data_IF_414539503014
#
_entry.id   IF_414539503014
#
_cell.length_a   1.000
_cell.length_b   1.000
_cell.length_c   1.000
_cell.angle_alpha   90.00
_cell.angle_beta   90.00
_cell.angle_gamma   90.00
#
_symmetry.space_group_name_H-M   'P 1'
#
loop_
_entity.id
_entity.type
_entity.pdbx_description
1 polymer ?
#
# COMPACT_ATOMS: atom_id res chain seq x y z
N UNK A 1 -33.46 3.29 -1.15
CA UNK A 1 -32.17 2.37 -0.88
C UNK A 1 -31.47 2.49 -2.58
N UNK A 2 -30.32 3.36 -2.44
CA UNK A 2 -29.65 3.25 -3.41
C UNK A 2 -28.30 2.25 -2.86
N UNK A 3 -28.37 1.35 -4.33
CA UNK A 3 -27.48 0.16 -4.26
C UNK A 3 -26.22 0.65 -3.77
N UNK A 4 -25.51 0.95 -2.99
CA UNK A 4 -23.92 1.18 -2.73
C UNK A 4 -23.30 0.47 -3.62
N UNK A 5 -22.76 1.37 -4.90
CA UNK A 5 -21.69 0.52 -5.91
C UNK A 5 -20.32 1.12 -4.97
N UNK A 6 -19.74 -0.03 -4.06
CA UNK A 6 -18.46 0.28 -3.80
C UNK A 6 -17.73 0.31 -5.19
N UNK A 7 -17.56 1.67 -5.58
CA UNK A 7 -16.60 1.73 -6.94
C UNK A 7 -15.25 0.78 -6.64
N UNK A 8 -15.05 -0.34 -7.10
CA UNK A 8 -13.97 -1.49 -6.78
C UNK A 8 -12.69 -0.07 -7.98
N UNK A 9 -13.21 0.87 -8.63
CA UNK A 9 -11.81 1.13 -9.26
C UNK A 9 -11.45 2.19 -7.83
N UNK A 10 -11.41 2.31 -6.94
CA UNK A 10 -10.93 3.59 -5.75
C UNK A 10 -9.66 2.44 -5.18
N UNK A 11 -10.00 1.18 -5.28
CA UNK A 11 -8.88 0.67 -4.46
C UNK A 11 -8.02 0.06 -5.57
N UNK A 12 -7.84 -0.28 -6.80
CA UNK A 12 -7.09 -0.54 -7.45
C UNK A 12 -6.45 0.72 -8.29
N UNK A 13 -5.07 0.35 -8.87
CA UNK A 13 -4.30 1.13 -9.73
C UNK A 13 -3.47 0.68 -10.74
N UNK A 14 -2.81 1.32 -11.70
CA UNK A 14 -2.29 0.58 -12.54
C UNK A 14 -1.13 1.34 -12.93
N UNK A 15 0.11 0.14 -13.16
CA UNK A 15 1.33 1.03 -13.26
C UNK A 15 1.75 1.92 -14.51
N UNK A 16 2.55 2.94 -14.80
CA UNK A 16 2.76 3.76 -15.88
C UNK A 16 2.57 3.35 -17.32
N UNK A 17 2.77 1.82 -17.44
CA UNK A 17 2.88 1.57 -18.94
C UNK A 17 1.34 0.61 -18.97
N UNK A 18 0.58 0.66 -18.07
CA UNK A 18 -0.75 0.25 -18.30
C UNK A 18 -0.46 -1.28 -18.35
N UNK A 19 0.29 -2.00 -17.95
CA UNK A 19 0.21 -3.51 -17.94
C UNK A 19 -0.24 -4.18 -16.92
N UNK A 20 0.61 -3.58 -15.77
CA UNK A 20 -0.30 -4.53 -14.21
C UNK A 20 -1.29 -3.79 -13.60
N UNK A 21 -2.46 -4.31 -13.12
CA UNK A 21 -3.05 -3.77 -12.20
C UNK A 21 -3.26 -4.26 -10.76
N UNK A 22 -3.08 -3.27 -9.92
CA UNK A 22 -2.54 -3.25 -8.13
C UNK A 22 -3.74 -3.57 -7.53
N UNK A 23 -4.04 -4.26 -6.34
CA UNK A 23 -5.02 -3.86 -5.39
C UNK A 23 -4.17 -4.41 -4.41
N UNK A 24 -4.32 -3.36 -3.46
CA UNK A 24 -3.83 -4.12 -1.87
C UNK A 24 -4.64 -3.98 -0.82
N UNK A 25 -4.64 -5.12 -0.36
CA UNK A 25 -5.51 -5.21 1.34
C UNK A 25 -4.04 -5.51 2.53
N UNK A 26 -4.89 -4.50 3.36
CA UNK A 26 -4.25 -4.10 4.87
C UNK A 26 -4.52 -5.37 5.79
N UNK A 27 -3.37 -6.17 6.26
CA UNK A 27 -3.16 -7.54 6.99
C UNK A 27 -3.25 -6.92 8.29
N UNK A 28 -2.11 -6.03 8.68
CA UNK A 28 -1.78 -5.55 9.68
C UNK A 28 -2.12 -4.26 10.48
N UNK A 29 -2.35 -3.90 11.07
CA UNK A 29 -2.28 -2.06 10.96
C UNK A 29 -2.34 -2.17 12.41
N UNK A 30 -1.89 -0.83 13.10
CA UNK A 30 -1.86 -0.56 14.54
C UNK A 30 -2.69 0.95 14.36
N UNK A 31 -3.22 1.07 14.74
CA UNK A 31 -4.50 2.81 15.20
C UNK A 31 -4.25 3.69 16.20
N UNK A 32 -2.89 2.65 16.99
CA UNK A 32 -3.11 3.01 18.35
C UNK A 32 -1.27 3.72 18.43
N UNK A 33 -0.76 3.88 17.44
CA UNK A 33 0.89 3.66 17.12
C UNK A 33 0.78 5.82 16.51
N UNK A 34 1.70 5.98 17.16
CA UNK A 34 1.22 7.91 17.12
C UNK A 34 2.37 8.63 16.11
N UNK A 35 2.03 8.95 14.73
CA UNK A 35 3.06 9.27 13.67
C UNK A 35 3.58 10.18 14.22
N UNK A 36 4.80 10.59 13.03
CA UNK A 36 5.91 11.83 13.25
C UNK A 36 5.27 12.84 13.33
N UNK A 37 4.91 13.97 14.08
CA UNK A 37 4.10 15.17 14.56
C UNK A 37 2.68 14.99 14.25
N UNK A 38 1.93 14.79 15.29
CA UNK A 38 0.44 14.30 15.28
C UNK A 38 -0.10 15.64 15.13
N UNK A 39 0.25 16.39 15.84
CA UNK A 39 -0.36 17.85 15.16
C UNK A 39 -0.90 18.08 13.57
N UNK A 40 0.54 17.75 13.28
CA UNK A 40 0.05 18.15 11.25
C UNK A 40 -0.44 17.09 10.65
N UNK A 41 -0.72 16.01 11.02
CA UNK A 41 -1.28 14.80 10.25
C UNK A 41 -2.18 14.40 10.65
N UNK A 42 -2.87 14.97 11.76
CA UNK A 42 -4.07 14.11 12.12
C UNK A 42 -4.12 12.73 12.34
N UNK A 43 -5.63 12.19 12.51
CA UNK A 43 -5.59 11.04 13.00
C UNK A 43 -4.60 9.88 11.66
N UNK A 44 -3.91 9.27 12.30
CA UNK A 44 -3.19 7.89 10.92
C UNK A 44 -3.22 6.93 11.61
N UNK A 45 -3.18 5.74 10.94
CA UNK A 45 -2.89 4.28 11.25
C UNK A 45 -1.68 4.22 10.75
N UNK A 46 -0.68 3.46 10.89
CA UNK A 46 0.01 2.81 11.11
C UNK A 46 0.29 1.12 10.46
N UNK A 47 0.63 1.19 8.80
CA UNK A 47 0.66 -0.32 8.15
C UNK A 47 1.21 -0.84 8.81
N UNK A 48 1.80 -2.28 8.84
CA UNK A 48 2.38 -3.13 8.97
C UNK A 48 2.77 -4.34 8.19
N UNK A 49 1.85 -5.13 7.46
CA UNK A 49 1.76 -5.63 6.23
C UNK A 49 0.33 -5.67 5.50
N UNK A 50 0.84 -6.09 4.17
CA UNK A 50 -0.49 -6.00 3.14
C UNK A 50 -0.08 -7.61 2.30
N UNK A 51 -1.01 -7.55 1.94
CA UNK A 51 -1.52 -8.71 0.70
C UNK A 51 -1.36 -7.57 -0.77
N UNK A 52 -0.49 -7.88 -1.32
CA UNK A 52 0.00 -6.80 -2.56
C UNK A 52 -1.09 -8.26 -4.10
N UNK A 53 -2.51 -7.90 -4.41
CA UNK A 53 -2.30 -8.15 -5.69
C UNK A 53 -2.11 -7.54 -6.86
N UNK A 54 -1.45 -8.65 -7.92
CA UNK A 54 -0.86 -7.53 -8.83
C UNK A 54 -1.34 -8.61 -10.12
N UNK A 55 -2.21 -8.06 -11.16
CA UNK A 55 -2.60 -8.77 -11.88
C UNK A 55 -1.78 -8.12 -13.20
N UNK A 56 -1.13 -8.87 -13.78
CA UNK A 56 -1.07 -8.77 -15.45
C UNK A 56 -2.28 -8.54 -16.42
N UNK A 57 -2.33 -7.34 -16.92
CA UNK A 57 -3.60 -7.23 -17.89
C UNK A 57 -3.59 -7.98 -19.40
N UNK A 58 -2.18 -8.47 -19.53
CA UNK A 58 -2.66 -9.06 -20.95
C UNK A 58 -2.20 -10.46 -20.81
N UNK A 59 -1.81 -11.25 -19.90
CA UNK A 59 -2.45 -12.59 -19.84
C UNK A 59 -3.39 -12.96 -18.81
N UNK A 60 -3.85 -12.23 -17.99
CA UNK A 60 -4.54 -12.44 -17.16
C UNK A 60 -4.26 -13.29 -15.65
N UNK A 61 -3.04 -13.48 -15.28
CA UNK A 61 -2.35 -14.01 -14.41
C UNK A 61 -2.09 -13.11 -13.45
N UNK A 62 -2.86 -13.36 -12.36
CA UNK A 62 -2.87 -12.96 -11.04
C UNK A 62 -1.65 -13.63 -9.63
N UNK A 63 -0.89 -12.84 -9.31
CA UNK A 63 0.14 -12.99 -8.10
C UNK A 63 -0.45 -12.30 -7.01
N UNK A 64 -0.04 -12.80 -6.21
CA UNK A 64 -0.50 -12.57 -4.73
C UNK A 64 1.37 -12.56 -3.79
N UNK A 65 1.18 -11.68 -3.17
CA UNK A 65 2.58 -11.25 -2.26
C UNK A 65 2.35 -10.55 -0.83
N UNK A 66 2.25 -11.23 0.69
CA UNK A 66 2.38 -10.60 1.26
C UNK A 66 3.85 -10.08 1.44
N UNK A 67 3.52 -8.82 1.95
CA UNK A 67 5.03 -7.77 2.07
C UNK A 67 4.60 -7.46 3.38
N UNK A 68 5.63 -7.46 4.24
CA UNK A 68 6.16 -6.94 5.67
C UNK A 68 7.02 -5.31 5.21
N UNK A 69 6.01 -4.63 5.59
CA UNK A 69 6.71 -3.36 5.12
C UNK A 69 7.15 -2.72 6.53
N UNK A 70 7.28 -3.16 7.75
CA UNK A 70 8.06 -2.95 8.68
C UNK A 70 9.38 -3.92 8.59
N UNK A 71 9.42 -4.59 7.89
CA UNK A 71 10.71 -5.26 7.80
C UNK A 71 11.30 -4.57 6.85
N UNK A 72 10.46 -4.04 5.49
CA UNK A 72 11.17 -3.39 4.38
C UNK A 72 12.07 -2.09 4.44
N UNK A 73 11.14 -1.23 5.50
CA UNK A 73 11.49 -0.15 6.16
C UNK A 73 13.18 -0.71 6.67
N UNK A 74 12.83 -1.50 7.75
CA UNK A 74 14.40 -1.54 8.73
C UNK A 74 15.40 -2.18 8.14
N UNK A 75 15.21 -2.90 6.79
CA UNK A 75 16.26 -3.27 5.98
C UNK A 75 16.35 -2.08 4.92
N UNK A 76 15.38 -0.83 4.69
CA UNK A 76 15.98 0.10 3.96
C UNK A 76 17.03 0.64 4.55
N UNK A 77 16.58 1.10 5.89
CA UNK A 77 17.55 1.43 6.81
C UNK A 77 18.97 1.42 6.82
N UNK A 78 18.77 0.14 6.55
CA UNK A 78 20.18 -0.87 7.42
C UNK A 78 20.91 -1.11 6.37
N UNK A 79 20.80 -0.84 4.73
CA UNK A 79 21.28 -1.18 3.52
C UNK A 79 21.79 0.42 2.38
N UNK A 80 20.13 1.50 2.74
CA UNK A 80 20.43 2.54 1.76
C UNK A 80 20.52 3.72 2.49
N UNK A 81 20.82 3.18 4.36
CA UNK A 81 20.50 4.89 5.26
C UNK A 81 19.29 5.78 5.24
N UNK A 82 18.35 5.23 3.91
CA UNK A 82 16.92 6.05 3.95
C UNK A 82 15.90 5.29 4.11
N UNK A 83 14.83 5.58 4.31
CA UNK A 83 13.47 4.97 4.07
C UNK A 83 12.07 6.32 3.54
N UNK A 84 11.58 6.20 2.84
CA UNK A 84 10.03 6.38 2.49
C UNK A 84 9.10 6.78 3.60
N UNK A 85 9.30 6.01 4.93
CA UNK A 85 8.45 6.63 5.87
C UNK A 85 6.86 6.63 5.60
N UNK A 86 6.32 6.26 4.82
CA UNK A 86 4.74 6.06 3.72
C UNK A 86 3.77 5.68 4.34
N UNK A 87 4.39 4.82 5.81
CA UNK A 87 3.38 3.55 6.22
C UNK A 87 2.31 4.11 6.92
N UNK A 88 2.12 5.38 7.01
CA UNK A 88 1.06 6.25 7.95
C UNK A 88 0.02 6.54 6.93
N UNK A 89 -1.26 6.09 7.06
CA UNK A 89 -2.34 6.34 5.88
C UNK A 89 -3.40 6.87 7.15
N UNK A 90 -4.50 7.52 5.99
CA UNK A 90 -5.22 7.91 6.97
C UNK A 90 -6.57 7.25 6.73
N UNK A 91 -7.79 7.17 7.72
CA UNK A 91 -8.57 6.37 7.58
C UNK A 91 -9.49 6.08 6.60
N UNK A 92 -9.59 7.45 6.20
CA UNK A 92 -10.14 7.94 5.03
C UNK A 92 -9.90 7.41 3.66
N UNK A 93 -8.21 6.57 4.06
CA UNK A 93 -8.12 5.86 2.50
C UNK A 93 -8.20 4.90 2.44
N UNK A 94 -8.68 4.29 3.52
CA UNK A 94 -9.41 2.82 3.81
C UNK A 94 -10.97 2.69 3.09
N UNK A 95 -10.80 1.42 2.49
CA UNK A 95 -12.23 1.18 2.08
C UNK A 95 -12.35 -0.11 1.94
N UNK A 96 -13.13 -0.85 3.31
CA UNK A 96 -13.20 -2.43 3.63
C UNK A 96 -12.19 -3.10 3.84
N UNK A 97 -11.05 -2.45 3.98
CA UNK A 97 -9.55 -3.34 4.20
C UNK A 97 -8.76 -2.82 3.15
N UNK A 98 -9.38 -2.04 2.13
CA UNK A 98 -8.15 -1.89 1.14
C UNK A 98 -7.67 -0.95 1.15
N UNK A 99 -6.70 -0.40 0.92
CA UNK A 99 -6.00 1.03 0.74
C UNK A 99 -6.34 1.52 -0.50
N UNK A 100 -7.04 3.05 -1.00
CA UNK A 100 -7.24 3.21 -1.79
C UNK A 100 -5.85 3.61 -3.43
N UNK A 101 -6.38 3.36 -4.34
CA UNK A 101 -5.11 2.98 -5.82
C UNK A 101 -4.20 4.06 -5.58
N UNK A 102 -4.47 5.40 -5.64
CA UNK A 102 -3.28 6.14 -5.53
C UNK A 102 -2.45 6.33 -4.91
N UNK A 103 -2.84 5.75 -3.33
CA UNK A 103 -2.00 5.61 -2.10
C UNK A 103 -0.90 3.99 -2.43
N UNK A 104 -1.13 3.60 -3.56
CA UNK A 104 -0.33 2.06 -3.75
C UNK A 104 1.35 2.72 -4.34
N UNK A 105 1.73 3.60 -5.05
CA UNK A 105 2.95 3.62 -5.30
C UNK A 105 3.78 4.05 -3.95
N UNK A 106 3.19 5.08 -3.07
CA UNK A 106 3.61 5.70 -1.83
C UNK A 106 3.77 4.46 -0.60
N UNK A 107 3.26 3.50 -1.13
CA UNK A 107 3.08 2.88 0.04
C UNK A 107 4.14 1.50 -0.19
N UNK A 108 4.24 1.02 -1.76
CA UNK A 108 4.81 -0.14 -2.14
C UNK A 108 6.60 0.55 -2.51
N UNK A 109 6.44 1.65 -2.31
CA UNK A 109 8.00 2.55 -2.29
C UNK A 109 8.86 1.73 -2.52
N UNK A 110 9.07 1.41 -0.82
CA UNK A 110 10.27 0.67 -0.62
C UNK A 110 10.31 -0.51 -0.87
N UNK A 111 9.55 -1.36 -1.34
CA UNK A 111 9.51 -2.19 -2.01
C UNK A 111 10.13 -2.43 -3.35
N UNK A 112 9.55 -1.51 -3.93
CA UNK A 112 9.97 -1.07 -5.41
C UNK A 112 12.09 -0.83 -5.17
N UNK A 113 12.02 -0.23 -4.62
CA UNK A 113 13.59 0.46 -3.97
C UNK A 113 14.78 -0.74 -3.88
N UNK A 114 13.73 -1.68 -2.92
CA UNK A 114 14.72 -3.25 -3.04
C UNK A 114 14.52 -4.49 -3.95
N UNK A 115 14.07 -3.95 -5.25
CA UNK A 115 13.70 -4.76 -6.06
C UNK A 115 12.66 -6.06 -5.49
N UNK A 116 11.93 -5.72 -4.44
CA UNK A 116 11.40 -7.12 -3.97
C UNK A 116 10.24 -7.26 -4.87
N UNK A 117 9.33 -6.22 -5.17
CA UNK A 117 8.33 -6.01 -6.33
C UNK A 117 8.91 -5.23 -8.08
N UNK A 118 8.97 -5.72 -8.70
CA UNK A 118 9.21 -5.76 -10.35
C UNK A 118 7.89 -5.42 -11.39
N UNK A 119 7.99 -4.16 -11.35
CA UNK A 119 7.26 -3.78 -12.74
C UNK A 119 7.69 -3.09 -13.68
#
# INVERSE_FOLDING_TARGET
MSLGYSDERLIISRDALNRYEFKIKLLEIDETARPPNPHRFGHRVLVKKVLVLIKDLATNNVEEMELDLEALEQRMIKERVFTSANRWVSPSDIKNGYIIGWKHPELLANAIALDVIKI
#
